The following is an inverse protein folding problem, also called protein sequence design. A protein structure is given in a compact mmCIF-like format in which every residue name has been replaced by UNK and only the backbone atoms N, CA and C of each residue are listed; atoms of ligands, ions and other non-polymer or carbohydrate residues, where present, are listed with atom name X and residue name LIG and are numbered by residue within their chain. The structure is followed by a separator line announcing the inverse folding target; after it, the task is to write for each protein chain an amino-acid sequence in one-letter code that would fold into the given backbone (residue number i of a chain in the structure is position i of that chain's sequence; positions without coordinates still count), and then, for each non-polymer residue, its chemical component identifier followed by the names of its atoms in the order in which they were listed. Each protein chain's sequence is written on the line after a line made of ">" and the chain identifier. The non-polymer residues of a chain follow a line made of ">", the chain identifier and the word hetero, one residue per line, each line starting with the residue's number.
data_IF_140402655604
#
_entry.id   IF_140402655604
#
_cell.length_a   1.000
_cell.length_b   1.000
_cell.length_c   1.000
_cell.angle_alpha   90.00
_cell.angle_beta   90.00
_cell.angle_gamma   90.00
#
_symmetry.space_group_name_H-M   'P 1'
#
loop_
_entity.id
_entity.type
_entity.pdbx_description
1 polymer ?
#
# COMPACT_ATOMS: atom_id res chain seq x y z
N UNK A 1 46.95 17.13 -22.89
CA UNK A 1 46.96 15.49 -22.64
C UNK A 1 48.31 15.00 -22.94
N UNK A 2 48.48 14.17 -22.35
CA UNK A 2 49.72 12.63 -22.21
C UNK A 2 49.64 12.07 -23.92
N UNK A 3 50.62 12.04 -24.96
CA UNK A 3 50.52 10.87 -26.02
C UNK A 3 50.23 9.60 -25.49
N UNK A 4 49.90 8.86 -24.52
CA UNK A 4 49.81 7.73 -24.88
C UNK A 4 47.83 7.63 -24.53
N UNK A 5 47.33 9.12 -23.91
CA UNK A 5 46.26 9.55 -24.00
C UNK A 5 45.33 9.22 -25.45
N UNK A 6 46.13 9.98 -26.28
CA UNK A 6 45.50 10.55 -27.14
C UNK A 6 45.65 9.79 -28.39
N UNK A 7 46.63 8.40 -28.35
CA UNK A 7 46.73 7.27 -29.19
C UNK A 7 45.36 6.21 -28.69
N UNK A 8 45.43 6.00 -27.16
CA UNK A 8 44.21 5.53 -26.92
C UNK A 8 43.03 6.19 -27.01
N UNK A 9 42.71 7.33 -27.31
CA UNK A 9 41.15 7.96 -27.74
C UNK A 9 41.17 8.08 -29.10
N UNK A 10 42.26 8.24 -29.86
CA UNK A 10 41.64 7.39 -31.57
C UNK A 10 41.61 6.47 -31.60
N UNK A 11 42.17 5.71 -31.02
CA UNK A 11 42.39 4.00 -31.21
C UNK A 11 40.92 3.70 -31.00
N UNK A 12 40.47 4.32 -29.70
CA UNK A 12 39.02 4.22 -29.35
C UNK A 12 37.69 4.73 -30.79
N UNK A 13 38.47 5.69 -31.18
CA UNK A 13 37.36 6.77 -32.35
C UNK A 13 37.10 5.98 -33.72
N UNK A 14 38.64 4.78 -33.58
CA UNK A 14 38.24 4.21 -34.81
C UNK A 14 37.84 2.98 -34.86
N UNK A 15 37.83 2.34 -33.73
CA UNK A 15 36.75 1.49 -33.28
C UNK A 15 35.81 1.20 -33.81
N UNK A 16 35.11 2.86 -33.25
CA UNK A 16 33.51 2.58 -33.31
C UNK A 16 33.18 3.63 -34.32
N UNK A 17 34.38 3.89 -35.21
CA UNK A 17 33.73 4.68 -36.95
C UNK A 17 33.55 6.22 -36.45
N UNK A 18 33.81 6.56 -35.29
CA UNK A 18 33.97 8.07 -34.73
C UNK A 18 33.83 8.19 -33.03
N UNK A 19 33.82 9.24 -32.07
CA UNK A 19 33.54 9.26 -31.60
C UNK A 19 32.55 9.66 -30.79
N UNK A 20 31.38 10.18 -31.95
CA UNK A 20 30.34 10.01 -32.00
C UNK A 20 29.15 8.91 -31.72
N UNK A 21 29.69 7.79 -32.35
CA UNK A 21 29.17 6.44 -32.29
C UNK A 21 29.95 5.67 -31.13
N UNK A 22 30.87 5.79 -30.30
CA UNK A 22 31.02 5.65 -29.34
C UNK A 22 30.07 6.18 -28.68
N UNK A 23 30.38 7.46 -28.22
CA UNK A 23 29.11 8.09 -27.41
C UNK A 23 27.20 7.86 -27.03
N UNK A 24 26.83 7.26 -28.37
CA UNK A 24 25.63 7.11 -28.76
C UNK A 24 25.30 5.46 -28.78
N UNK A 25 26.14 4.42 -28.69
CA UNK A 25 26.30 3.48 -28.12
C UNK A 25 26.79 2.93 -27.24
N UNK A 26 27.27 4.33 -25.99
CA UNK A 26 27.64 4.27 -24.75
C UNK A 26 25.93 4.77 -23.97
N UNK A 27 25.48 5.46 -24.38
CA UNK A 27 23.84 6.33 -24.10
C UNK A 27 22.78 4.96 -23.83
N UNK A 28 22.97 4.50 -25.19
CA UNK A 28 22.20 3.59 -25.69
C UNK A 28 22.12 2.49 -24.71
N UNK A 29 23.79 1.52 -24.14
CA UNK A 29 23.66 0.86 -23.02
C UNK A 29 23.91 1.25 -21.68
N UNK A 30 23.39 2.94 -21.61
CA UNK A 30 23.16 3.23 -20.29
C UNK A 30 21.54 3.30 -20.35
N UNK A 31 20.85 3.84 -20.97
CA UNK A 31 19.80 4.14 -21.22
C UNK A 31 18.38 3.23 -20.57
N UNK A 32 18.68 1.96 -20.64
CA UNK A 32 18.05 0.93 -19.92
C UNK A 32 18.55 1.02 -18.03
N UNK A 33 19.60 1.36 -18.12
CA UNK A 33 19.73 1.31 -16.73
C UNK A 33 19.45 2.65 -15.61
N UNK A 34 19.13 3.98 -16.57
CA UNK A 34 18.65 5.15 -16.56
C UNK A 34 17.15 4.91 -16.05
N UNK A 35 16.39 4.19 -17.08
CA UNK A 35 15.25 3.85 -17.19
C UNK A 35 14.46 3.25 -15.75
N UNK A 36 15.62 2.17 -15.95
CA UNK A 36 15.34 1.04 -14.57
C UNK A 36 15.50 2.10 -13.09
N UNK A 37 16.54 3.26 -13.06
CA UNK A 37 17.18 3.64 -12.31
C UNK A 37 15.49 5.22 -11.58
N UNK A 38 15.35 5.13 -12.51
CA UNK A 38 13.99 6.62 -12.76
C UNK A 38 12.58 6.18 -12.49
N UNK A 39 12.86 5.49 -10.94
CA UNK A 39 11.14 5.22 -10.76
C UNK A 39 10.79 6.46 -10.06
N UNK A 40 9.14 5.85 -10.30
CA UNK A 40 8.51 6.98 -8.73
C UNK A 40 8.82 6.56 -7.41
N UNK A 41 9.95 7.21 -7.24
CA UNK A 41 10.50 6.96 -5.89
C UNK A 41 9.21 7.20 -4.49
N UNK A 42 8.23 8.40 -4.78
CA UNK A 42 7.12 8.82 -4.35
C UNK A 42 5.98 7.98 -4.29
N UNK A 43 5.48 7.41 -5.25
CA UNK A 43 4.74 5.89 -5.68
C UNK A 43 5.06 4.76 -4.55
N UNK A 44 6.26 4.50 -4.63
CA UNK A 44 7.13 3.27 -4.32
C UNK A 44 6.63 3.40 -2.16
N UNK A 45 7.21 5.01 -2.31
CA UNK A 45 7.65 4.99 -0.49
C UNK A 45 6.26 5.26 0.00
N UNK A 46 5.01 5.73 -0.55
CA UNK A 46 4.00 5.87 0.19
C UNK A 46 2.82 4.81 -0.03
N UNK A 47 3.25 3.84 -0.62
CA UNK A 47 2.80 2.43 -0.72
C UNK A 47 3.52 1.70 0.33
N UNK A 48 4.87 1.66 0.13
CA UNK A 48 5.39 0.99 1.15
C UNK A 48 4.91 1.49 2.97
N UNK A 49 5.16 2.92 3.23
CA UNK A 49 4.01 3.53 4.27
C UNK A 49 2.76 2.93 4.71
N UNK A 50 1.69 2.97 3.79
CA UNK A 50 0.35 2.36 3.83
C UNK A 50 0.76 0.80 4.72
N UNK A 51 1.71 0.13 3.69
CA UNK A 51 1.73 -1.15 4.25
C UNK A 51 2.26 -1.54 5.70
N UNK A 52 3.31 -0.22 5.46
CA UNK A 52 3.96 -0.66 7.29
C UNK A 52 3.23 -0.33 8.81
N UNK A 53 2.23 1.05 7.84
CA UNK A 53 1.13 1.69 8.65
C UNK A 53 0.30 0.41 9.19
N UNK A 54 -0.14 -0.14 8.02
CA UNK A 54 -0.78 -1.37 8.57
C UNK A 54 -0.49 -2.17 9.12
N UNK A 55 0.73 -2.79 9.18
CA UNK A 55 1.45 -3.95 9.90
C UNK A 55 1.62 -3.97 11.15
N UNK A 56 1.63 -2.35 11.38
CA UNK A 56 2.21 -1.84 12.66
C UNK A 56 0.71 -2.05 13.82
N UNK A 57 -0.46 -1.64 13.37
CA UNK A 57 -1.91 -2.01 13.96
C UNK A 57 -2.32 -3.18 13.69
N UNK A 58 -1.66 -4.14 13.19
CA UNK A 58 -1.93 -5.57 12.78
C UNK A 58 -1.27 -6.11 14.35
N UNK A 59 0.18 -5.59 14.26
CA UNK A 59 0.68 -5.83 15.37
C UNK A 59 0.02 -5.65 16.62
N UNK A 60 -0.17 -4.40 16.79
CA UNK A 60 -1.18 -3.34 17.92
C UNK A 60 -1.94 -4.81 18.42
N UNK A 61 -2.65 -5.33 17.22
CA UNK A 61 -4.07 -6.13 16.97
C UNK A 61 -3.88 -7.34 18.10
N UNK A 62 -2.77 -8.57 17.32
CA UNK A 62 -2.01 -9.24 18.24
C UNK A 62 -1.78 -8.94 19.36
N UNK A 63 -1.21 -8.32 19.70
CA UNK A 63 0.00 -8.22 21.31
C UNK A 63 -1.52 -7.71 22.13
N UNK A 64 -2.61 -7.22 21.56
CA UNK A 64 -3.57 -6.68 22.79
C UNK A 64 -4.94 -7.54 22.79
N UNK A 65 -5.16 -8.04 21.80
CA UNK A 65 -6.76 -9.15 21.37
C UNK A 65 -5.90 -10.78 21.92
N UNK A 66 -4.95 -11.00 21.79
CA UNK A 66 -4.40 -12.51 21.81
C UNK A 66 -2.71 -12.44 22.50
N UNK A 67 -2.98 -11.67 23.30
CA UNK A 67 -1.41 -11.08 23.81
C UNK A 67 -0.29 -11.76 23.59
N UNK A 68 -0.01 -11.43 22.36
CA UNK A 68 1.24 -12.00 21.46
C UNK A 68 2.47 -11.24 22.20
N UNK A 69 3.40 -11.64 22.29
CA UNK A 69 4.56 -10.34 22.91
C UNK A 69 5.92 -10.86 21.60
N UNK A 70 6.94 -9.85 21.62
CA UNK A 70 7.95 -9.41 20.48
C UNK A 70 7.99 -10.50 20.00
N UNK A 71 8.40 -11.48 20.14
CA UNK A 71 9.11 -12.52 19.88
C UNK A 71 7.98 -13.45 18.88
N UNK A 72 6.47 -13.44 19.51
CA UNK A 72 5.48 -13.88 18.18
C UNK A 72 5.50 -13.23 17.93
N UNK A 73 5.68 -12.04 17.58
CA UNK A 73 4.91 -10.99 16.21
C UNK A 73 6.41 -10.92 15.41
N UNK A 74 7.35 -11.55 15.06
CA UNK A 74 8.53 -11.50 14.85
C UNK A 74 8.50 -12.50 13.53
N UNK A 75 7.66 -12.38 12.96
CA UNK A 75 7.15 -13.14 11.97
C UNK A 75 6.30 -12.41 10.75
N UNK A 76 6.57 -12.94 9.30
CA UNK A 76 5.92 -12.58 8.11
C UNK A 76 4.77 -11.80 8.12
N UNK A 77 4.87 -10.88 7.80
CA UNK A 77 2.76 -9.97 7.40
C UNK A 77 2.34 -11.46 7.10
N UNK A 78 2.77 -12.21 6.42
CA UNK A 78 1.50 -13.06 5.23
C UNK A 78 0.67 -14.30 6.52
N UNK A 79 2.53 -13.96 7.54
CA UNK A 79 1.68 -15.04 8.45
C UNK A 79 1.01 -14.85 9.86
N UNK A 80 0.96 -13.19 10.06
CA UNK A 80 0.13 -12.44 10.92
C UNK A 80 -0.85 -12.44 10.28
N UNK A 81 -1.45 -12.02 8.94
CA UNK A 81 -2.99 -11.78 8.39
C UNK A 81 -3.39 -13.47 8.30
N UNK A 82 -2.29 -14.69 8.41
CA UNK A 82 -2.84 -16.59 8.34
C UNK A 82 -3.48 -16.36 9.87
N UNK A 83 -2.95 -15.75 10.58
CA UNK A 83 -3.19 -15.95 12.14
C UNK A 83 -4.79 -15.44 12.16
N UNK A 84 -4.76 -14.44 12.18
CA UNK A 84 -6.26 -13.38 12.44
C UNK A 84 -7.10 -14.23 11.13
N UNK A 85 -6.91 -14.75 10.22
CA UNK A 85 -7.65 -15.52 9.06
C UNK A 85 -8.29 -16.73 9.70
N UNK A 86 -7.55 -17.13 10.51
CA UNK A 86 -7.56 -18.63 11.03
C UNK A 86 -8.20 -18.12 12.21
N UNK A 87 -8.08 -17.68 13.22
CA UNK A 87 -9.05 -16.90 14.21
C UNK A 87 -10.48 -16.29 14.31
N UNK A 88 -10.64 -16.21 12.94
CA UNK A 88 -12.24 -16.12 12.00
C UNK A 88 -12.66 -14.83 12.88
N UNK A 89 -12.00 -13.69 13.25
CA UNK A 89 -13.01 -12.62 14.43
C UNK A 89 -13.33 -11.42 13.76
N UNK A 90 -13.35 -10.27 14.10
CA UNK A 90 -14.16 -9.19 14.25
C UNK A 90 -12.95 -8.74 12.46
N UNK A 91 -12.07 -8.76 12.61
CA UNK A 91 -10.96 -8.31 11.28
C UNK A 91 -11.21 -9.25 9.69
N UNK A 92 -11.93 -10.04 10.06
CA UNK A 92 -12.57 -11.38 9.22
C UNK A 92 -12.42 -10.69 7.84
N UNK A 93 -13.42 -9.27 7.88
CA UNK A 93 -13.68 -9.11 6.41
C UNK A 93 -12.54 -8.45 5.73
N UNK A 94 -11.77 -7.86 6.62
CA UNK A 94 -10.63 -6.91 5.75
C UNK A 94 -9.46 -7.72 5.49
N UNK A 95 -9.32 -9.02 5.82
CA UNK A 95 -8.77 -10.21 5.28
C UNK A 95 -8.37 -9.99 3.90
N UNK A 96 -9.40 -10.11 3.03
CA UNK A 96 -9.43 -10.35 1.54
C UNK A 96 -8.51 -8.63 0.77
N UNK A 97 -9.07 -7.39 1.43
CA UNK A 97 -8.47 -6.18 1.32
C UNK A 97 -6.55 -5.75 1.95
N UNK A 98 -6.81 -6.49 2.80
CA UNK A 98 -5.50 -6.57 3.54
C UNK A 98 -4.01 -7.52 2.37
N UNK A 99 -4.85 -8.55 2.19
CA UNK A 99 -3.47 -9.02 1.49
C UNK A 99 -3.28 -8.83 0.63
N UNK A 100 -4.72 -8.27 -0.60
CA UNK A 100 -4.60 -7.07 -1.82
C UNK A 100 -2.84 -6.29 -1.61
N UNK A 101 -3.70 -5.35 -0.33
CA UNK A 101 -2.07 -4.47 -0.19
C UNK A 101 -1.10 -5.41 -0.03
N UNK A 102 -0.89 -5.66 0.72
CA UNK A 102 0.50 -6.92 0.60
C UNK A 102 1.10 -7.80 -1.05
N UNK A 103 0.27 -7.84 -1.61
CA UNK A 103 0.50 -8.38 -2.79
C UNK A 103 0.72 -7.06 -3.90
N UNK A 104 0.26 -6.02 -3.98
CA UNK A 104 0.57 -4.08 -4.46
C UNK A 104 2.02 -4.02 -3.88
N UNK A 105 2.25 -4.26 -2.27
CA UNK A 105 3.79 -3.81 -2.09
C UNK A 105 4.52 -4.54 -2.74
N UNK A 106 4.21 -5.91 -2.79
CA UNK A 106 5.28 -6.84 -3.24
C UNK A 106 5.80 -6.41 -4.82
N UNK A 107 4.51 -6.58 -5.87
CA UNK A 107 4.66 -5.73 -6.78
C UNK A 107 5.96 -5.22 -7.00
N UNK A 108 5.62 -3.56 -6.47
CA UNK A 108 6.28 -2.78 -6.53
C UNK A 108 7.83 -2.95 -5.63
N UNK A 109 7.79 -3.53 -4.97
CA UNK A 109 9.23 -3.91 -4.72
C UNK A 109 9.98 -4.93 -5.28
N UNK A 110 9.34 -5.65 -6.05
CA UNK A 110 10.16 -6.90 -7.04
C UNK A 110 9.84 -6.21 -8.23
N UNK A 111 9.51 -5.71 -9.07
CA UNK A 111 8.93 -5.21 -10.16
C UNK A 111 9.27 -3.50 -10.62
N UNK A 112 10.35 -3.39 -10.68
CA UNK A 112 10.73 -1.33 -10.68
C UNK A 112 9.97 -1.15 -11.74
N UNK A 113 9.81 -1.70 -12.76
CA UNK A 113 8.71 -0.89 -14.18
C UNK A 113 7.63 -1.19 -13.40
N UNK A 114 6.55 -1.58 -12.26
CA UNK A 114 5.37 -1.49 -11.95
C UNK A 114 4.97 -0.17 -11.79
N UNK A 115 3.53 0.16 -12.15
CA UNK A 115 2.52 1.19 -12.10
C UNK A 115 1.56 0.48 -11.51
N UNK A 116 1.13 1.77 -10.60
CA UNK A 116 -0.10 1.64 -9.87
C UNK A 116 -1.67 1.34 -10.99
N UNK A 117 -2.04 0.84 -11.72
CA UNK A 117 -3.50 1.03 -12.34
C UNK A 117 -4.45 1.20 -11.54
N UNK A 118 -6.05 2.00 -12.66
CA UNK A 118 -6.81 2.28 -12.02
C UNK A 118 -7.43 1.29 -11.03
N UNK A 119 -7.51 0.47 -11.80
CA UNK A 119 -8.04 -1.17 -11.45
C UNK A 119 -7.67 -1.44 -9.93
N UNK A 120 -6.36 -1.58 -9.99
CA UNK A 120 -5.74 -1.61 -8.37
C UNK A 120 -6.16 -0.73 -7.18
N UNK A 121 -6.67 0.61 -7.84
CA UNK A 121 -7.23 1.56 -6.41
C UNK A 121 -8.55 1.14 -6.86
N UNK A 122 -9.65 1.28 -7.45
CA UNK A 122 -10.78 0.52 -7.66
C UNK A 122 -11.68 -0.14 -6.77
N UNK A 123 -10.16 -1.79 -6.84
CA UNK A 123 -10.44 -2.98 -5.81
C UNK A 123 -11.01 -2.24 -4.26
N UNK A 124 -10.15 -1.07 -3.64
CA UNK A 124 -10.18 -0.41 -2.23
C UNK A 124 -11.60 0.20 -2.41
N UNK A 125 -11.44 0.92 -3.47
CA UNK A 125 -13.16 1.90 -3.07
C UNK A 125 -13.94 1.07 -3.23
N UNK A 126 -13.78 0.08 -4.15
CA UNK A 126 -14.93 -0.91 -3.85
C UNK A 126 -15.34 -1.73 -2.22
N UNK A 127 -14.63 -1.46 -1.76
CA UNK A 127 -14.38 -2.40 -0.30
C UNK A 127 -15.42 -1.32 0.55
N UNK A 128 -16.34 -2.06 1.70
CA UNK A 128 -17.36 -1.78 2.35
C UNK A 128 -16.95 -0.37 3.36
N UNK A 129 -15.28 -0.80 3.90
CA UNK A 129 -14.61 -0.50 4.53
C UNK A 129 -14.51 1.38 3.81
N UNK A 130 -14.32 0.95 2.59
CA UNK A 130 -14.03 2.32 1.68
C UNK A 130 -15.35 3.50 1.29
N UNK A 131 -16.23 2.59 1.03
CA UNK A 131 -17.59 3.38 0.93
C UNK A 131 -18.41 4.03 2.14
N UNK A 132 -17.87 3.73 3.33
CA UNK A 132 -18.23 3.87 4.86
C UNK A 132 -17.61 5.30 5.64
N UNK A 133 -16.19 5.60 4.45
CA UNK A 133 -15.59 6.31 5.17
C UNK A 133 -16.17 7.87 5.19
N UNK A 134 -17.34 8.14 5.05
CA UNK A 134 -17.63 9.64 5.46
C UNK A 134 -17.92 9.93 6.98
N UNK A 135 -17.62 9.06 7.97
CA UNK A 135 -17.14 9.82 9.08
C UNK A 135 -15.81 10.17 9.74
N UNK A 136 -14.86 9.93 8.72
CA UNK A 136 -13.58 10.58 8.74
C UNK A 136 -13.24 11.98 8.22
N UNK A 137 -12.65 12.90 8.80
CA UNK A 137 -12.24 13.92 8.68
C UNK A 137 -10.40 14.03 7.73
N UNK A 138 -10.32 13.09 6.98
CA UNK A 138 -9.25 13.02 5.79
C UNK A 138 -9.29 13.83 5.24
N UNK A 139 -8.85 14.76 3.99
CA UNK A 139 -9.25 15.11 2.95
C UNK A 139 -8.35 14.54 2.03
N UNK A 140 -8.91 13.92 0.89
CA UNK A 140 -8.02 13.12 -0.11
C UNK A 140 -8.60 13.54 -1.81
N UNK A 141 -7.21 13.30 -2.85
CA UNK A 141 -7.72 13.63 -3.85
C UNK A 141 -8.17 12.37 -4.58
N UNK A 142 -9.48 11.88 -4.45
CA UNK A 142 -10.16 11.18 -4.79
C UNK A 142 -9.49 10.53 -6.72
N UNK A 143 -9.15 11.49 -7.15
CA UNK A 143 -8.56 11.42 -8.57
C UNK A 143 -7.34 10.89 -8.28
N UNK A 144 -6.49 11.10 -7.04
CA UNK A 144 -4.97 10.07 -7.10
C UNK A 144 -5.18 8.76 -6.61
N UNK A 145 -4.48 8.33 -7.45
CA UNK A 145 -5.06 6.15 -6.93
C UNK A 145 -4.23 6.12 -5.80
N UNK A 146 -2.83 7.04 -5.43
CA UNK A 146 -2.12 6.37 -4.43
C UNK A 146 -2.91 7.07 -2.79
N UNK A 147 -3.44 7.75 -2.89
CA UNK A 147 -4.38 8.85 -1.94
C UNK A 147 -5.23 7.52 -1.00
N UNK A 148 -6.11 6.53 -2.12
CA UNK A 148 -7.10 5.77 -1.73
C UNK A 148 -6.02 4.60 -1.05
N UNK A 149 -4.81 4.34 -1.33
CA UNK A 149 -4.27 3.21 -0.27
C UNK A 149 -4.02 4.05 1.28
N UNK A 150 -3.64 4.80 1.30
CA UNK A 150 -3.10 5.95 2.40
C UNK A 150 -4.70 5.91 3.19
N UNK A 151 -5.77 6.68 2.69
CA UNK A 151 -7.10 6.19 3.01
C UNK A 151 -7.47 4.62 3.17
N UNK A 152 -7.43 4.08 2.82
CA UNK A 152 -7.50 2.31 3.21
C UNK A 152 -7.03 2.43 4.75
N UNK A 153 -5.64 2.43 4.38
CA UNK A 153 -4.79 1.97 5.22
C UNK A 153 -5.10 2.76 6.78
N UNK A 154 -5.32 3.65 6.70
CA UNK A 154 -6.37 4.50 7.83
C UNK A 154 -7.57 4.07 8.48
N UNK A 155 -8.26 4.10 7.40
CA UNK A 155 -9.74 3.36 7.89
C UNK A 155 -9.37 1.60 8.60
N UNK A 156 -8.21 0.43 8.44
CA UNK A 156 -8.09 0.20 8.74
C UNK A 156 -7.59 0.20 10.00
N UNK A 157 -6.48 1.00 10.50
CA UNK A 157 -6.08 1.28 11.83
C UNK A 157 -7.08 1.72 12.83
N UNK A 158 -7.99 2.82 12.27
CA UNK A 158 -9.92 3.38 12.93
C UNK A 158 -9.95 1.92 13.48
N UNK A 159 -10.38 0.82 12.12
CA UNK A 159 -11.57 0.13 12.84
C UNK A 159 -10.95 -1.15 13.52
N UNK A 160 -9.29 -0.88 13.45
CA UNK A 160 -8.63 -2.10 14.38
C UNK A 160 -8.61 -1.52 15.71
N UNK A 161 -8.54 0.49 16.08
CA UNK A 161 -8.53 1.08 17.16
C UNK A 161 -9.87 0.75 17.63
N UNK A 162 -11.08 0.72 17.16
CA UNK A 162 -12.49 0.43 17.38
C UNK A 162 -12.56 -1.21 17.99
N UNK A 163 -11.94 -1.62 17.38
CA UNK A 163 -12.41 -3.21 17.91
C UNK A 163 -11.65 -3.08 19.37
N UNK A 164 -10.44 -2.76 19.68
CA UNK A 164 -9.26 -3.01 20.59
C UNK A 164 -10.35 -1.65 21.84
N UNK A 165 -11.35 -0.75 21.82
CA UNK A 165 -11.66 0.28 22.45
C UNK A 165 -12.87 -0.83 23.19
N UNK A 166 -12.22 -0.79 24.28
CA UNK A 166 -13.40 -1.40 25.24
C UNK A 166 -15.01 -0.76 25.74
N UNK A 167 -14.71 0.89 25.18
CA UNK A 167 -15.83 1.10 25.09
C UNK A 167 -16.96 1.51 23.84
N UNK A 168 -16.10 0.60 22.82
CA UNK A 168 -16.72 0.79 21.78
C UNK A 168 -18.28 0.20 21.81
N UNK A 169 -18.57 -0.32 22.28
CA UNK A 169 -19.90 -1.00 22.97
C UNK A 169 -21.30 0.17 22.95
N UNK A 170 -20.76 1.34 23.53
CA UNK A 170 -21.03 2.48 23.78
C UNK A 170 -21.68 2.93 22.18
N UNK A 171 -20.64 3.21 21.18
CA UNK A 171 -21.18 3.27 19.75
C UNK A 171 -21.66 3.02 19.32
N UNK A 172 -21.54 1.08 18.99
CA UNK A 172 -22.79 0.27 18.41
C UNK A 172 -23.81 0.21 18.91
N UNK A 173 -24.62 0.12 20.19
CA UNK A 173 -25.55 0.49 20.99
C UNK A 173 -26.11 2.30 20.12
N UNK A 174 -25.65 2.67 19.85
CA UNK A 174 -25.88 4.08 19.42
C UNK A 174 -26.20 3.92 17.40
N UNK A 175 -25.54 3.12 17.30
CA UNK A 175 -25.94 3.01 15.73
C UNK A 175 -26.60 2.22 15.62
N UNK A 176 -27.08 1.33 16.71
CA UNK A 176 -28.06 0.19 16.30
C UNK A 176 -29.81 0.63 16.58
N UNK A 177 -29.73 1.77 17.55
CA UNK A 177 -30.88 2.48 18.31
C UNK A 177 -30.94 3.15 16.75
N UNK A 178 -30.37 4.06 16.30
CA UNK A 178 -30.51 4.82 14.84
C UNK A 178 -30.69 4.33 13.84
N UNK A 179 -30.45 3.13 13.50
CA UNK A 179 -30.84 1.59 12.88
C UNK A 179 -32.43 1.48 12.94
N UNK A 180 -32.65 1.05 14.36
CA UNK A 180 -34.29 0.61 14.43
C UNK A 180 -35.14 1.86 14.60
N UNK A 181 -34.74 3.23 14.66
CA UNK A 181 -35.79 4.37 14.41
C UNK A 181 -35.65 4.11 13.23
N UNK A 182 -35.15 4.49 12.04
CA UNK A 182 -34.92 4.73 10.93
C UNK A 182 -35.72 3.55 10.47
N UNK A 183 -35.54 2.32 10.80
CA UNK A 183 -36.98 0.99 10.36
C UNK A 183 -38.59 1.77 10.74
N UNK A 184 -38.22 1.99 11.93
CA UNK A 184 -39.71 2.21 12.67
C UNK A 184 -40.20 3.83 11.58
N UNK A 185 -39.59 4.54 11.36
CA UNK A 185 -39.91 5.83 10.09
C UNK A 185 -40.47 5.21 8.86
N UNK A 186 -39.49 4.36 8.32
CA UNK A 186 -39.37 3.49 6.94
C UNK A 186 -40.63 2.61 7.20
N UNK A 187 -40.84 1.46 8.01
CA UNK A 187 -42.27 0.60 7.93
C UNK A 187 -43.46 1.41 8.61
N UNK A 188 -43.23 2.61 9.50
CA UNK A 188 -44.51 3.14 9.87
C UNK A 188 -45.06 3.96 8.91
N UNK A 189 -44.85 4.29 7.99
CA UNK A 189 -44.97 5.06 6.49
C UNK A 189 -45.90 4.21 5.42
N UNK A 190 -46.26 2.99 5.75
CA UNK A 190 -46.59 2.04 4.86
C UNK A 190 -48.32 1.85 5.25
#
# INVERSE_FOLDING_TARGET
>A
MGKKFDKAYASLADAYGGIDKFHAEREAMSKEAREVFDQDVLEIGRILRSHLYVEYYIDKYLKEKYCYNRKDLNITFSKKIKIINDKNDELKPFIRSIKRLNLIRNKMAHNLKFRIREEDANFFRNEDLYKNYFFSKIVIDEENKIDVYELYSSLVACRICEILNKKNYLFENVLKAIKDEARDVYFNRA
#
